data_IF_012710569386
#
_entry.id   IF_012710569386
#
_cell.length_a   1.000
_cell.length_b   1.000
_cell.length_c   1.000
_cell.angle_alpha   90.00
_cell.angle_beta   90.00
_cell.angle_gamma   90.00
#
_symmetry.space_group_name_H-M   'P 1'
#
loop_
_entity.id
_entity.type
_entity.pdbx_description
1 polymer ?
#
# COMPACT_ATOMS: atom_id res chain seq x y z
N UNK A 1 0.71 -24.06 -5.52
CA UNK A 1 1.69 -23.19 -5.08
C UNK A 1 1.59 -21.73 -5.78
N UNK A 2 0.22 -21.56 -6.49
CA UNK A 2 -0.51 -20.29 -7.58
C UNK A 2 -0.35 -18.81 -5.96
N UNK A 3 -1.08 -19.44 -5.14
CA UNK A 3 -1.70 -18.54 -4.18
C UNK A 3 -1.17 -17.02 -3.79
N UNK A 4 0.28 -17.87 -2.98
CA UNK A 4 0.99 -16.84 -2.78
C UNK A 4 1.93 -15.84 -3.85
N UNK A 5 2.04 -16.28 -4.94
CA UNK A 5 2.74 -15.33 -6.05
C UNK A 5 1.65 -14.73 -6.67
N UNK A 6 0.08 -14.89 -6.48
CA UNK A 6 -0.68 -14.18 -6.82
C UNK A 6 -0.95 -12.87 -5.92
N UNK A 7 -0.99 -13.46 -4.70
CA UNK A 7 -1.20 -12.37 -3.32
C UNK A 7 0.19 -11.09 -3.60
N UNK A 8 1.22 -11.61 -3.47
CA UNK A 8 2.32 -10.59 -3.62
C UNK A 8 2.39 -9.93 -5.28
N UNK A 9 1.60 -10.31 -5.85
CA UNK A 9 1.46 -9.17 -7.34
C UNK A 9 0.50 -8.37 -7.13
N UNK A 10 -0.32 -8.45 -6.41
CA UNK A 10 -1.45 -7.74 -5.80
C UNK A 10 -0.91 -6.61 -4.97
N UNK A 11 -0.27 -7.47 -4.22
CA UNK A 11 0.14 -6.76 -3.52
C UNK A 11 1.40 -5.40 -3.82
N UNK A 12 2.58 -5.19 -4.47
CA UNK A 12 2.93 -4.71 -5.85
C UNK A 12 2.19 -3.55 -6.66
N UNK A 13 1.22 -4.75 -6.85
CA UNK A 13 -0.16 -3.80 -8.04
C UNK A 13 -0.54 -2.55 -6.88
N UNK A 14 -0.68 -2.75 -5.91
CA UNK A 14 -1.36 -2.17 -4.85
C UNK A 14 -0.20 -1.20 -4.57
N UNK A 15 0.82 -1.38 -3.97
CA UNK A 15 2.31 0.11 -3.93
C UNK A 15 2.59 0.62 -5.30
N UNK A 16 2.08 0.37 -6.28
CA UNK A 16 2.24 1.11 -6.96
C UNK A 16 1.04 2.07 -7.29
N UNK A 17 -0.19 1.54 -7.86
CA UNK A 17 -1.06 2.68 -7.94
C UNK A 17 -1.28 3.58 -6.30
N UNK A 18 -1.17 3.37 -5.28
CA UNK A 18 -1.42 4.41 -4.31
C UNK A 18 0.25 5.40 -4.57
N UNK A 19 1.59 4.96 -4.70
CA UNK A 19 2.50 5.47 -5.07
C UNK A 19 2.03 6.78 -6.30
N UNK A 20 1.25 5.94 -7.25
CA UNK A 20 1.48 6.74 -8.53
C UNK A 20 0.20 7.85 -7.99
N UNK A 21 -1.13 7.76 -7.47
CA UNK A 21 -2.19 8.37 -6.83
C UNK A 21 -1.28 9.57 -6.20
N UNK A 22 -0.66 9.15 -5.08
CA UNK A 22 0.09 10.28 -4.33
C UNK A 22 0.74 11.01 -4.65
N UNK A 23 1.99 10.77 -6.02
CA UNK A 23 2.74 11.61 -7.01
C UNK A 23 2.27 12.64 -7.49
N UNK A 24 0.66 12.21 -8.31
CA UNK A 24 0.22 12.84 -8.81
C UNK A 24 -0.24 13.68 -8.45
N UNK A 25 -0.13 14.04 -6.80
CA UNK A 25 -1.35 14.96 -5.92
C UNK A 25 0.13 15.60 -4.93
N UNK A 26 1.00 14.74 -5.40
CA UNK A 26 2.11 15.42 -4.39
C UNK A 26 2.23 15.27 -2.67
N UNK A 27 1.62 14.47 -2.74
CA UNK A 27 1.19 13.67 -1.18
C UNK A 27 2.67 12.69 -1.00
N UNK A 28 3.18 13.12 0.13
CA UNK A 28 4.50 12.34 0.50
C UNK A 28 3.81 11.38 0.98
N UNK A 29 4.12 9.96 1.12
CA UNK A 29 3.75 8.84 1.23
C UNK A 29 5.00 8.23 2.13
N UNK A 30 4.73 7.34 3.19
CA UNK A 30 5.99 6.55 3.66
C UNK A 30 6.21 5.71 2.83
N UNK A 31 7.73 5.22 3.11
CA UNK A 31 8.19 4.21 1.91
C UNK A 31 7.58 2.51 2.35
N UNK A 32 7.37 2.02 1.23
CA UNK A 32 6.17 0.86 1.43
C UNK A 32 7.39 -0.36 1.86
N UNK A 33 6.69 -1.20 2.22
CA UNK A 33 7.71 -2.41 3.49
C UNK A 33 8.59 -3.41 2.25
N UNK A 34 9.65 -3.56 2.75
CA UNK A 34 10.82 -3.87 1.72
C UNK A 34 10.26 -5.91 2.10
N UNK A 35 10.06 -6.29 0.87
CA UNK A 35 10.01 -7.74 0.60
C UNK A 35 10.90 -8.26 1.21
N UNK A 36 10.65 -9.46 1.80
CA UNK A 36 11.86 -9.96 2.49
C UNK A 36 12.26 -11.23 1.22
N UNK A 37 13.42 -11.37 1.37
CA UNK A 37 14.28 -12.22 0.38
C UNK A 37 14.78 -13.23 0.48
N UNK A 38 13.92 -14.38 1.49
CA UNK A 38 14.28 -15.70 2.00
C UNK A 38 12.42 -15.87 2.19
N UNK A 39 11.79 -16.95 1.48
CA UNK A 39 11.05 -17.87 1.65
C UNK A 39 10.92 -19.16 1.63
N UNK A 40 10.74 -19.41 2.93
CA UNK A 40 11.21 -20.82 3.15
C UNK A 40 10.74 -21.99 2.40
N UNK A 41 9.74 -21.90 1.49
CA UNK A 41 8.95 -22.49 0.15
C UNK A 41 8.18 -23.99 1.15
N UNK A 42 8.04 -23.83 2.51
CA UNK A 42 7.66 -25.55 3.15
C UNK A 42 6.20 -25.01 3.29
N UNK A 43 5.79 -24.06 2.73
CA UNK A 43 4.36 -23.87 3.83
C UNK A 43 4.03 -23.20 4.67
N UNK A 44 2.54 -22.91 4.72
CA UNK A 44 2.07 -22.89 6.79
C UNK A 44 2.83 -21.55 7.26
N UNK A 45 1.33 -21.40 7.68
CA UNK A 45 1.03 -20.19 8.96
C UNK A 45 2.62 -19.74 9.60
N UNK A 46 2.73 -18.26 9.34
CA UNK A 46 4.44 -18.01 10.19
C UNK A 46 5.36 -17.46 9.06
N UNK A 47 5.16 -17.38 7.78
CA UNK A 47 5.72 -17.29 6.84
C UNK A 47 6.45 -15.43 6.93
N UNK A 48 7.59 -15.43 6.97
CA UNK A 48 7.97 -13.96 6.20
C UNK A 48 7.02 -12.84 5.58
N UNK A 49 6.18 -13.68 4.99
CA UNK A 49 5.47 -12.67 4.19
C UNK A 49 4.21 -12.66 4.90
N UNK A 50 3.80 -13.27 6.16
CA UNK A 50 2.53 -12.69 7.07
C UNK A 50 2.56 -11.83 7.69
N UNK A 51 4.14 -11.39 8.39
CA UNK A 51 4.61 -9.73 8.75
C UNK A 51 4.83 -9.07 7.42
N UNK A 52 5.49 -9.47 6.19
CA UNK A 52 4.86 -8.81 5.04
C UNK A 52 3.85 -7.92 4.47
N UNK A 53 2.89 -8.60 4.90
CA UNK A 53 1.50 -8.51 4.35
C UNK A 53 0.43 -7.46 5.12
N UNK A 54 0.73 -8.00 6.52
CA UNK A 54 0.47 -6.99 7.94
C UNK A 54 0.89 -5.71 7.64
N UNK A 55 2.36 -5.86 7.51
CA UNK A 55 2.88 -4.37 7.29
C UNK A 55 2.36 -3.56 5.32
N UNK A 56 2.37 -4.21 5.11
CA UNK A 56 1.53 -3.86 3.54
C UNK A 56 0.45 -3.17 3.55
N UNK A 57 -0.53 -4.07 4.29
CA UNK A 57 -2.04 -3.62 4.84
C UNK A 57 -2.00 -2.15 5.56
N UNK A 58 -0.95 -2.73 6.62
CA UNK A 58 -0.82 -1.16 7.45
C UNK A 58 -0.62 0.79 6.60
N UNK A 59 0.40 0.31 5.89
CA UNK A 59 1.32 1.29 5.02
C UNK A 59 -0.19 1.39 3.77
N UNK A 60 -1.32 0.44 3.48
CA UNK A 60 -1.94 0.66 2.33
C UNK A 60 -3.06 1.55 3.49
N UNK A 61 -3.02 1.63 4.67
CA UNK A 61 -4.43 2.20 5.50
C UNK A 61 -4.04 3.73 5.88
N UNK A 62 -2.56 3.38 6.21
CA UNK A 62 -1.39 5.22 6.23
C UNK A 62 -1.61 6.12 4.97
N UNK A 63 -1.35 5.38 3.46
CA UNK A 63 -1.59 6.19 2.37
C UNK A 63 -2.91 6.32 2.28
N UNK A 64 -4.04 5.51 2.61
CA UNK A 64 -5.87 6.14 2.36
C UNK A 64 -5.82 7.42 3.33
N UNK A 65 -4.79 7.63 4.49
CA UNK A 65 -5.29 8.26 5.39
C UNK A 65 -4.65 9.69 4.49
N UNK A 66 -3.79 9.59 4.32
CA UNK A 66 -2.39 10.70 3.53
C UNK A 66 -3.10 11.13 2.43
N UNK A 67 -3.89 10.23 1.68
CA UNK A 67 -4.79 10.91 0.98
C UNK A 67 -6.00 11.45 0.35
N UNK A 68 -6.95 10.90 1.60
CA UNK A 68 -8.66 11.51 2.48
C UNK A 68 -7.57 12.59 3.00
N UNK A 69 -6.74 12.84 3.87
CA UNK A 69 -6.87 14.05 4.55
C UNK A 69 -6.19 15.02 2.96
N UNK A 70 -5.37 14.85 2.15
CA UNK A 70 -5.24 15.81 1.05
C UNK A 70 -6.59 16.00 0.79
N UNK A 71 -7.62 15.13 -0.17
CA UNK A 71 -8.90 15.80 -0.40
C UNK A 71 -9.38 16.53 0.39
N UNK A 72 -10.13 16.25 1.78
CA UNK A 72 -10.64 16.94 2.82
C UNK A 72 -9.64 18.47 3.13
N UNK A 73 -8.16 18.69 2.84
CA UNK A 73 -7.42 19.98 3.12
C UNK A 73 -7.59 20.28 1.61
N UNK A 74 -7.58 19.95 0.80
CA UNK A 74 -8.12 20.73 -0.90
C UNK A 74 -9.19 21.41 0.03
N UNK A 75 -8.80 22.97 -0.50
CA UNK A 75 -9.85 23.55 0.18
C UNK A 75 -11.40 23.41 -0.97
N UNK A 76 -12.70 23.03 -0.31
CA UNK A 76 -13.85 23.14 -1.14
C UNK A 76 -14.02 24.61 -1.88
N UNK A 77 -12.75 24.70 -2.89
CA UNK A 77 -12.97 25.97 -4.30
C UNK A 77 -13.63 25.15 -5.17
N UNK A 78 -15.28 25.26 -5.00
CA UNK A 78 -16.08 25.41 -5.51
C UNK A 78 -17.43 26.26 -4.81
N UNK A 79 -16.87 27.60 -4.54
CA UNK A 79 -17.88 28.79 -4.59
C UNK A 79 -19.14 29.17 -5.29
N UNK A 80 -19.98 29.94 -4.90
CA UNK A 80 -21.09 29.73 -4.64
C UNK A 80 -22.41 30.17 -5.74
N UNK A 81 -23.26 29.82 -5.35
CA UNK A 81 -24.54 30.51 -5.42
C UNK A 81 -25.66 30.50 -4.11
#
# INVERSE_FOLDING_TARGET
>A
MTEVATELARTRALFAELQARAQAHAVALRPPPAEPTTCCGRGCNGCVWEGFYAAAEWWRQDALEALDALQAAAPAVMHPD
#
